data_IF_273478060050
#
_entry.id   IF_273478060050
#
_cell.length_a   1.000
_cell.length_b   1.000
_cell.length_c   1.000
_cell.angle_alpha   90.00
_cell.angle_beta   90.00
_cell.angle_gamma   90.00
#
_symmetry.space_group_name_H-M   'P 1'
#
loop_
_entity.id
_entity.type
_entity.pdbx_description
1 polymer ?
#
# COMPACT_ATOMS: atom_id res chain seq x y z
N UNK A 1 0.34 20.39 -6.43
CA UNK A 1 -0.72 20.63 -6.05
C UNK A 1 -1.84 19.11 -6.26
N UNK A 2 -1.42 18.09 -6.98
CA UNK A 2 -2.29 16.60 -6.67
C UNK A 2 -1.49 16.61 -5.53
N UNK A 3 -0.62 16.41 -4.78
CA UNK A 3 -0.19 15.58 -3.40
C UNK A 3 -0.95 16.13 -2.50
N UNK A 4 -1.40 17.65 -2.65
CA UNK A 4 -1.76 17.91 -1.41
C UNK A 4 -3.38 17.94 -1.21
N UNK A 5 -3.71 17.90 -2.73
CA UNK A 5 -5.54 17.50 -3.05
C UNK A 5 -5.86 16.04 -2.48
N UNK A 6 -4.83 15.13 -2.43
CA UNK A 6 -5.00 13.95 -2.44
C UNK A 6 -5.17 13.65 -0.56
N UNK A 7 -4.16 14.32 -0.39
CA UNK A 7 -4.29 14.25 1.24
C UNK A 7 -5.38 15.07 2.02
N UNK A 8 -5.90 16.18 1.26
CA UNK A 8 -6.94 16.85 1.57
C UNK A 8 -8.09 15.85 1.56
N UNK A 9 -8.43 15.02 0.08
CA UNK A 9 -9.25 14.43 -0.06
C UNK A 9 -9.46 13.19 1.17
N UNK A 10 -8.35 12.59 1.35
CA UNK A 10 -8.39 11.40 2.69
C UNK A 10 -8.09 12.14 3.86
N UNK A 11 -7.78 13.25 4.39
CA UNK A 11 -8.18 13.64 5.56
C UNK A 11 -9.74 13.91 5.90
N UNK A 12 -10.45 14.34 4.73
CA UNK A 12 -11.87 14.39 4.26
C UNK A 12 -12.60 13.30 4.70
N UNK A 13 -12.38 11.83 4.00
CA UNK A 13 -12.51 10.86 4.21
C UNK A 13 -12.51 9.85 5.55
N UNK A 14 -11.30 10.36 6.24
CA UNK A 14 -11.24 10.25 7.65
C UNK A 14 -11.95 10.95 8.46
N UNK A 15 -12.31 12.01 8.21
CA UNK A 15 -13.21 12.50 8.95
C UNK A 15 -14.63 12.51 8.93
N UNK A 16 -14.99 11.71 7.80
CA UNK A 16 -16.60 11.28 7.44
C UNK A 16 -16.49 9.50 7.91
N UNK A 17 -15.62 9.09 7.80
CA UNK A 17 -15.94 7.43 7.68
C UNK A 17 -15.15 6.95 8.86
N UNK A 18 -14.28 7.35 9.58
CA UNK A 18 -13.58 6.84 10.57
C UNK A 18 -14.21 6.93 11.85
N UNK A 19 -14.32 5.69 12.59
CA UNK A 19 -14.88 6.09 14.05
C UNK A 19 -13.35 5.99 14.83
N UNK A 20 -12.82 7.05 15.34
CA UNK A 20 -11.82 7.84 15.83
C UNK A 20 -11.76 6.25 16.90
N UNK A 21 -12.73 6.66 17.85
CA UNK A 21 -12.68 6.01 19.13
C UNK A 21 -12.14 4.59 19.19
N UNK A 22 -12.15 3.34 18.45
CA UNK A 22 -11.76 2.54 17.85
C UNK A 22 -10.15 2.41 17.14
N UNK A 23 -9.44 3.75 17.25
CA UNK A 23 -8.16 3.50 16.63
C UNK A 23 -6.89 2.39 16.98
N UNK A 24 -7.68 2.27 18.55
CA UNK A 24 -5.93 0.99 18.89
C UNK A 24 -6.13 0.10 18.47
N UNK A 25 -7.52 -0.47 18.14
CA UNK A 25 -7.83 -2.00 17.49
C UNK A 25 -6.65 -2.02 16.23
N UNK A 26 -7.06 -0.79 14.98
CA UNK A 26 -6.07 -0.82 13.91
C UNK A 26 -5.05 -0.60 13.86
N UNK A 27 -4.33 -0.12 15.23
CA UNK A 27 -3.29 0.87 14.93
C UNK A 27 -2.15 0.13 14.97
N UNK A 28 -2.04 -1.29 15.48
CA UNK A 28 -0.84 -2.59 14.97
C UNK A 28 -1.19 -3.39 14.17
N UNK A 29 -2.13 -3.23 13.24
CA UNK A 29 -2.40 -3.41 11.59
C UNK A 29 -1.75 -2.78 10.72
N UNK A 30 -1.84 -1.40 11.08
CA UNK A 30 -1.54 -0.14 9.77
C UNK A 30 -0.25 -0.04 10.21
N UNK A 31 0.40 -0.03 11.49
CA UNK A 31 1.71 0.34 11.47
C UNK A 31 2.51 -1.23 11.28
N UNK A 32 2.22 -2.39 11.22
CA UNK A 32 2.86 -3.50 10.77
C UNK A 32 2.43 -3.36 8.90
N UNK A 33 2.01 -2.49 8.15
CA UNK A 33 1.87 -2.36 7.29
C UNK A 33 3.37 -1.48 6.31
N UNK A 34 2.48 -0.12 7.41
CA UNK A 34 4.06 0.23 7.41
C UNK A 34 5.26 0.07 6.98
N UNK A 35 5.44 -0.76 8.28
CA UNK A 35 6.48 -1.41 8.25
C UNK A 35 7.45 -2.00 6.80
N UNK A 36 6.49 -2.84 6.85
CA UNK A 36 6.43 -3.57 5.38
C UNK A 36 6.65 -2.75 4.17
N UNK A 37 5.98 -1.44 4.15
CA UNK A 37 6.18 -0.88 2.98
C UNK A 37 7.54 0.26 3.15
N UNK A 38 8.21 0.72 3.94
CA UNK A 38 9.25 1.33 4.50
C UNK A 38 10.29 0.11 4.24
N UNK A 39 10.27 -1.31 4.16
CA UNK A 39 11.45 -2.31 4.31
C UNK A 39 11.51 -2.13 2.79
N UNK A 40 10.08 -2.38 1.99
CA UNK A 40 10.28 -2.20 1.04
C UNK A 40 10.70 -1.49 -0.06
N UNK A 41 10.59 -0.16 0.48
CA UNK A 41 11.14 1.15 -0.35
C UNK A 41 12.67 0.76 0.46
N UNK A 42 12.90 0.49 1.64
CA UNK A 42 14.56 -0.03 2.01
C UNK A 42 14.96 -0.84 0.79
N UNK A 43 14.62 -2.15 1.00
CA UNK A 43 15.28 -3.02 -0.08
C UNK A 43 15.56 -2.89 -1.72
N UNK A 44 14.16 -2.68 -1.91
CA UNK A 44 14.23 -2.08 -3.48
C UNK A 44 14.95 -0.60 -4.02
N UNK A 45 15.26 -0.06 -3.22
CA UNK A 45 15.52 1.42 -3.52
C UNK A 45 16.16 2.02 -4.62
N UNK A 46 17.42 0.75 -5.13
CA UNK A 46 18.12 1.24 -6.09
C UNK A 46 17.73 0.57 -7.46
N UNK A 47 16.33 -0.66 -6.97
CA UNK A 47 15.59 -1.95 -8.08
C UNK A 47 14.22 -1.90 -8.18
N UNK A 48 14.33 -0.38 -8.31
CA UNK A 48 12.74 -0.13 -7.76
C UNK A 48 11.36 -0.64 -8.81
N UNK A 49 10.35 -1.45 -8.43
CA UNK A 49 9.57 -2.27 -9.00
C UNK A 49 8.20 -1.13 -9.14
N UNK A 50 7.77 -0.43 -8.03
CA UNK A 50 6.92 0.93 -8.73
C UNK A 50 7.90 2.18 -8.29
N UNK A 51 7.60 3.33 -8.49
CA UNK A 51 7.62 4.77 -8.19
C UNK A 51 6.18 5.86 -7.92
N UNK A 52 6.59 6.32 -7.58
CA UNK A 52 5.83 7.75 -7.59
C UNK A 52 6.84 8.88 -7.88
N UNK A 53 6.30 9.49 -9.18
CA UNK A 53 7.07 10.71 -9.83
C UNK A 53 6.18 11.77 -9.08
N UNK A 54 7.08 12.96 -9.36
CA UNK A 54 6.79 14.65 -8.94
C UNK A 54 6.89 14.72 -10.26
N UNK A 55 5.69 15.48 -10.82
CA UNK A 55 5.69 16.06 -12.15
C UNK A 55 5.71 17.63 -11.65
N UNK A 56 4.65 18.31 -10.65
CA UNK A 56 4.98 19.76 -10.73
C UNK A 56 6.09 20.49 -10.42
N UNK A 57 6.57 19.92 -8.86
CA UNK A 57 7.51 20.61 -8.56
C UNK A 57 8.82 19.87 -8.28
N UNK A 58 10.27 20.66 -8.46
CA UNK A 58 11.39 20.22 -8.55
C UNK A 58 12.04 19.79 -7.30
N UNK A 59 11.72 20.38 -5.84
CA UNK A 59 11.47 20.00 -4.82
C UNK A 59 11.06 18.91 -4.03
N UNK A 60 10.26 18.95 -4.65
CA UNK A 60 9.13 17.36 -3.91
C UNK A 60 10.09 15.80 -4.69
N UNK A 61 10.88 15.36 -4.12
CA UNK A 61 11.49 14.22 -4.31
C UNK A 61 10.56 13.16 -4.09
N UNK A 62 11.03 12.34 -4.43
CA UNK A 62 10.42 11.18 -4.19
C UNK A 62 10.29 10.55 -2.78
N UNK A 63 11.36 10.49 -2.05
CA UNK A 63 11.11 10.09 -0.20
C UNK A 63 9.75 10.95 0.36
N UNK A 64 9.85 12.17 0.07
CA UNK A 64 8.87 12.56 0.60
C UNK A 64 7.22 12.57 0.49
N UNK A 65 6.99 12.22 -1.12
CA UNK A 65 5.98 11.52 -1.59
C UNK A 65 5.71 10.19 -1.04
N UNK A 66 6.73 9.18 -0.81
CA UNK A 66 6.22 7.97 -0.02
C UNK A 66 6.07 7.99 1.29
N UNK A 67 6.45 9.12 2.16
CA UNK A 67 6.70 9.37 3.09
C UNK A 67 5.18 10.04 3.32
N UNK A 68 4.43 10.71 2.76
CA UNK A 68 3.42 11.39 2.85
C UNK A 68 2.21 10.28 2.74
N UNK A 69 2.46 9.20 1.89
CA UNK A 69 1.85 8.55 1.17
C UNK A 69 1.66 7.40 2.34
N UNK A 70 2.48 6.96 2.91
CA UNK A 70 2.66 5.89 4.18
C UNK A 70 2.05 6.41 5.49
N UNK A 71 2.62 7.28 5.78
CA UNK A 71 2.29 7.70 7.43
C UNK A 71 0.71 8.93 7.16
N UNK A 72 -0.27 8.98 5.76
CA UNK A 72 -1.45 9.70 6.44
C UNK A 72 -2.45 8.85 5.45
N UNK A 73 -1.82 8.89 3.86
CA UNK A 73 -2.79 8.19 2.91
C UNK A 73 -2.97 6.58 3.30
N UNK A 74 -2.21 5.76 3.28
CA UNK A 74 -1.95 4.49 3.94
C UNK A 74 -2.91 3.81 5.10
N UNK A 75 -2.61 4.86 6.01
CA UNK A 75 -3.32 4.17 7.66
C UNK A 75 -5.03 4.97 7.43
N UNK A 76 -5.24 6.08 6.61
CA UNK A 76 -6.67 6.35 6.50
C UNK A 76 -7.06 5.01 5.57
N UNK A 77 -6.99 4.66 4.77
CA UNK A 77 -7.00 3.35 3.59
C UNK A 77 -7.66 2.39 4.52
N UNK A 78 -6.38 2.06 5.55
CA UNK A 78 -6.32 0.94 6.34
C UNK A 78 -7.22 0.61 7.00
N UNK A 79 -7.64 1.75 7.62
CA UNK A 79 -8.22 2.35 8.64
C UNK A 79 -9.51 1.94 8.13
N UNK A 80 -10.37 2.41 7.42
CA UNK A 80 -11.70 2.50 6.51
C UNK A 80 -11.51 0.82 6.09
N UNK A 81 -10.71 -0.07 5.57
CA UNK A 81 -10.73 -1.16 5.02
C UNK A 81 -10.82 -2.34 6.30
N UNK A 82 -10.32 -2.01 7.32
CA UNK A 82 -10.02 -2.97 8.73
C UNK A 82 -12.12 -2.76 9.38
N UNK A 83 -11.94 -1.27 9.56
CA UNK A 83 -13.18 -0.68 10.60
C UNK A 83 -14.26 -1.46 9.54
N UNK A 84 -14.93 -1.68 7.74
CA UNK A 84 -15.93 -2.02 7.21
C UNK A 84 -15.60 -3.44 7.35
N UNK A 85 -14.86 -4.00 7.12
CA UNK A 85 -14.86 -5.25 6.62
C UNK A 85 -15.73 -6.41 7.11
N UNK A 86 -16.23 -6.99 6.17
CA UNK A 86 -17.40 -7.82 6.25
C UNK A 86 -17.44 -9.31 6.58
N UNK A 87 -18.39 -9.64 7.71
CA UNK A 87 -18.32 -10.87 7.62
C UNK A 87 -18.95 -11.85 6.90
N UNK A 88 -18.65 -13.42 6.59
CA UNK A 88 -18.90 -14.18 5.34
C UNK A 88 -18.26 -14.09 4.16
N UNK A 89 -19.28 -14.15 3.32
CA UNK A 89 -18.72 -14.30 1.62
C UNK A 89 -18.42 -13.05 1.34
N UNK A 90 -19.10 -11.85 1.53
CA UNK A 90 -19.65 -10.42 1.21
C UNK A 90 -17.99 -10.20 1.31
N UNK A 91 -17.28 -10.72 2.08
CA UNK A 91 -15.50 -10.59 2.55
C UNK A 91 -14.82 -10.42 0.39
N UNK A 92 -15.42 -11.54 0.01
CA UNK A 92 -14.35 -11.71 -1.30
C UNK A 92 -14.76 -10.27 -2.05
N UNK A 93 -16.39 -9.99 -2.30
CA UNK A 93 -16.66 -8.36 -3.01
C UNK A 93 -16.11 -7.71 -2.84
N UNK A 94 -15.84 -7.77 -1.11
CA UNK A 94 -14.83 -6.30 -0.36
C UNK A 94 -13.62 -6.11 -0.91
N UNK A 95 -12.78 -7.45 -0.88
CA UNK A 95 -11.58 -7.23 -0.59
C UNK A 95 -11.44 -6.73 -2.90
N UNK A 96 -12.32 -7.24 -3.77
CA UNK A 96 -12.39 -7.30 -5.15
C UNK A 96 -12.51 -6.14 -5.71
N UNK A 97 -13.70 -4.97 -4.49
CA UNK A 97 -13.87 -3.68 -4.39
C UNK A 97 -12.37 -2.76 -4.26
N UNK A 98 -12.01 -3.11 -3.29
CA UNK A 98 -10.78 -2.58 -2.84
C UNK A 98 -9.45 -2.71 -3.96
N UNK A 99 -9.33 -3.94 -4.66
CA UNK A 99 -8.26 -4.01 -5.31
C UNK A 99 -8.54 -3.36 -7.07
N UNK A 100 -9.89 -3.27 -6.93
CA UNK A 100 -10.40 -2.48 -8.18
C UNK A 100 -10.27 -1.19 -8.18
N UNK A 101 -10.30 -0.88 -6.73
CA UNK A 101 -10.26 0.63 -6.67
C UNK A 101 -8.80 1.23 -6.44
N UNK A 102 -8.14 0.77 -6.12
CA UNK A 102 -6.48 1.04 -5.93
C UNK A 102 -5.97 0.55 -7.49
N UNK A 103 -6.30 -0.49 -8.06
CA UNK A 103 -5.71 -0.52 -9.65
C UNK A 103 -6.17 0.44 -10.52
N UNK A 104 -7.24 1.24 -10.66
CA UNK A 104 -8.27 2.12 -11.14
C UNK A 104 -7.47 3.25 -10.97
N UNK A 105 -6.94 3.96 -9.35
CA UNK A 105 -6.11 4.74 -9.34
C UNK A 105 -5.20 4.65 -9.60
N UNK A 106 -4.05 3.09 -9.43
CA UNK A 106 -3.25 3.46 -10.02
C UNK A 106 -2.80 3.21 -11.43
N UNK A 107 -4.03 2.59 -12.61
CA UNK A 107 -4.40 3.18 -13.74
C UNK A 107 -4.01 4.51 -14.10
N UNK A 108 -5.09 5.42 -13.61
CA UNK A 108 -4.90 7.00 -13.97
C UNK A 108 -3.68 7.26 -13.37
N UNK A 109 -2.70 7.15 -12.32
CA UNK A 109 -1.75 7.82 -11.71
C UNK A 109 -0.50 7.42 -13.11
N UNK A 110 -0.79 6.69 -13.79
CA UNK A 110 0.45 5.91 -14.49
C UNK A 110 -0.13 6.70 -15.88
N UNK A 111 -1.28 6.55 -16.21
CA UNK A 111 -1.82 8.10 -17.30
C UNK A 111 -1.20 9.39 -17.64
N UNK A 112 -1.25 9.73 -16.18
CA UNK A 112 -0.49 10.98 -15.78
C UNK A 112 1.01 10.96 -16.01
N UNK A 113 1.60 9.71 -15.67
CA UNK A 113 2.97 9.55 -15.34
C UNK A 113 3.57 9.94 -13.79
N UNK A 114 2.28 9.91 -12.99
CA UNK A 114 2.66 9.48 -11.51
C UNK A 114 2.72 8.52 -10.91
N UNK A 115 2.79 7.47 -11.51
CA UNK A 115 3.50 6.05 -10.80
C UNK A 115 3.66 5.43 -12.06
N UNK A 116 4.94 4.93 -11.92
CA UNK A 116 6.01 4.31 -12.94
C UNK A 116 6.20 3.07 -12.28
N UNK A 117 6.34 2.15 -13.05
CA UNK A 117 6.47 0.66 -13.16
C UNK A 117 7.69 0.54 -13.87
N UNK A 118 8.75 -0.19 -13.31
CA UNK A 118 9.56 -0.56 -13.45
C UNK A 118 10.07 -2.10 -13.65
N UNK A 119 11.58 -2.86 -13.41
CA UNK A 119 11.72 -3.72 -13.14
C UNK A 119 10.84 -5.24 -13.59
N UNK A 120 10.24 -5.20 -14.81
CA UNK A 120 9.40 -5.99 -15.10
C UNK A 120 8.03 -6.08 -14.43
N UNK A 121 8.12 -5.16 -13.52
CA UNK A 121 6.39 -4.71 -12.76
C UNK A 121 5.41 -4.14 -13.72
N UNK A 122 4.15 -4.78 -13.55
CA UNK A 122 3.21 -3.95 -14.37
C UNK A 122 1.78 -4.21 -13.27
N UNK A 123 1.20 -3.37 -14.23
CA UNK A 123 -0.42 -3.34 -13.33
C UNK A 123 -0.79 -4.74 -12.74
N UNK A 124 -0.79 -6.17 -13.25
CA UNK A 124 -1.35 -7.22 -12.82
C UNK A 124 -0.53 -7.50 -11.45
N UNK A 125 0.88 -7.18 -11.55
CA UNK A 125 1.70 -7.83 -10.33
C UNK A 125 0.92 -6.81 -9.13
N UNK A 126 0.78 -5.17 -9.43
CA UNK A 126 0.15 -4.52 -8.67
C UNK A 126 -1.35 -4.90 -8.01
N UNK A 127 -1.86 -5.65 -9.14
CA UNK A 127 -3.35 -6.19 -8.27
C UNK A 127 -3.06 -7.52 -7.51
N UNK A 128 -2.26 -8.06 -7.90
CA UNK A 128 -1.81 -9.68 -6.91
C UNK A 128 -1.47 -9.09 -5.74
N UNK A 129 -0.74 -8.10 -6.27
CA UNK A 129 0.19 -7.91 -4.51
C UNK A 129 -0.87 -7.08 -3.82
N UNK A 130 -1.69 -6.67 -4.04
CA UNK A 130 -3.18 -5.60 -3.52
C UNK A 130 -3.99 -6.82 -3.08
N UNK A 131 -4.05 -7.73 -3.61
CA UNK A 131 -5.32 -9.11 -3.16
C UNK A 131 -4.10 -9.62 -1.99
N UNK A 132 -2.79 -9.76 -2.08
CA UNK A 132 -2.14 -10.38 -0.98
C UNK A 132 -2.29 -9.83 0.02
N UNK A 133 -1.63 -8.37 -0.03
CA UNK A 133 -2.06 -7.31 0.97
C UNK A 133 -3.20 -7.49 1.95
N UNK A 134 -3.53 -7.21 1.12
CA UNK A 134 -5.62 -6.89 1.88
C UNK A 134 -5.68 -8.28 2.57
N UNK A 135 -5.84 -9.57 2.20
CA UNK A 135 -5.55 -11.09 2.86
C UNK A 135 -4.87 -10.86 3.98
N UNK A 136 -3.66 -10.40 3.69
CA UNK A 136 -2.44 -10.65 5.32
C UNK A 136 -2.57 -9.65 6.16
N UNK A 137 -3.43 -8.24 5.90
CA UNK A 137 -3.78 -7.21 6.43
C UNK A 137 -4.70 -7.91 7.37
N UNK A 138 -5.94 -8.26 6.72
CA UNK A 138 -7.02 -8.89 7.52
C UNK A 138 -6.67 -10.32 8.63
N UNK A 139 -5.68 -11.27 7.93
CA UNK A 139 -4.55 -11.95 8.95
C UNK A 139 -4.10 -11.44 9.94
N UNK A 140 -3.89 -10.25 9.55
CA UNK A 140 -2.60 -10.04 10.86
C UNK A 140 -3.74 -9.39 12.10
N UNK A 141 -4.64 -8.95 11.64
CA UNK A 141 -5.68 -8.06 12.63
C UNK A 141 -6.39 -9.41 13.78
N UNK A 142 -6.33 -10.82 12.62
CA UNK A 142 -6.43 -11.62 13.31
C UNK A 142 -5.95 -12.49 14.28
N UNK A 143 -4.68 -12.89 13.80
CA UNK A 143 -3.51 -13.38 14.38
C UNK A 143 -1.91 -12.55 13.58
N UNK A 144 -1.51 -11.95 14.20
CA UNK A 144 -0.36 -11.31 13.90
C UNK A 144 0.88 -12.80 13.52
N UNK A 145 0.90 -13.66 14.66
CA UNK A 145 1.86 -14.56 14.34
C UNK A 145 2.05 -14.99 12.74
N UNK A 146 0.84 -15.41 12.56
CA UNK A 146 0.24 -16.00 10.90
C UNK A 146 0.53 -15.28 9.96
N UNK A 147 0.08 -13.78 10.36
CA UNK A 147 0.25 -13.09 8.75
C UNK A 147 2.13 -12.54 8.61
N UNK A 148 2.95 -12.64 10.19
CA UNK A 148 4.19 -12.31 9.73
C UNK A 148 5.06 -13.48 9.01
N UNK A 149 4.34 -14.84 9.59
CA UNK A 149 4.98 -15.93 8.08
C UNK A 149 4.58 -15.71 6.80
N UNK A 150 2.97 -15.65 6.84
CA UNK A 150 2.27 -15.35 5.15
C UNK A 150 3.22 -14.01 4.58
N UNK A 151 3.24 -13.11 5.42
CA UNK A 151 4.18 -11.81 5.08
C UNK A 151 5.50 -12.42 4.55
N UNK A 152 5.96 -13.48 5.10
CA UNK A 152 7.44 -13.74 4.81
C UNK A 152 7.30 -14.41 3.69
N UNK A 153 7.09 -15.34 3.47
CA UNK A 153 6.11 -16.16 2.68
C UNK A 153 6.35 -15.53 0.85
N UNK A 154 5.59 -14.35 0.96
CA UNK A 154 5.11 -13.40 0.04
C UNK A 154 6.18 -12.66 -0.36
N UNK A 155 7.02 -11.96 0.49
CA UNK A 155 8.32 -11.62 0.21
C UNK A 155 9.35 -11.88 -0.08
N UNK A 156 9.29 -13.78 -0.25
CA UNK A 156 10.43 -14.47 -1.12
C UNK A 156 10.11 -14.65 -1.96
N UNK A 157 8.89 -14.99 -2.23
CA UNK A 157 8.26 -15.12 -3.58
C UNK A 157 8.65 -14.01 -4.60
N UNK A 158 8.20 -12.86 -4.06
CA UNK A 158 8.19 -11.52 -5.22
C UNK A 158 10.03 -11.09 -5.06
N UNK A 159 10.74 -11.75 -4.21
CA UNK A 159 12.06 -11.93 -4.12
C UNK A 159 12.84 -12.27 -5.41
N UNK A 160 12.41 -13.54 -5.43
CA UNK A 160 12.16 -14.96 -6.01
C UNK A 160 11.64 -14.14 -7.79
N UNK A 161 10.66 -13.50 -7.91
CA UNK A 161 10.67 -12.47 -9.36
C UNK A 161 11.42 -11.51 -9.97
N UNK A 162 11.58 -10.82 -8.68
CA UNK A 162 12.20 -9.38 -9.42
C UNK A 162 13.57 -8.88 -7.92
N UNK A 163 14.45 -10.05 -7.68
CA UNK A 163 15.56 -10.30 -6.98
C UNK A 163 16.45 -9.01 -6.91
N UNK A 164 16.47 -8.03 -6.48
CA UNK A 164 17.58 -6.97 -6.73
C UNK A 164 18.94 -8.10 -6.25
N UNK A 165 20.09 -7.33 -7.14
CA UNK A 165 21.24 -8.30 -6.98
C UNK A 165 21.45 -7.21 -5.58
N UNK A 166 22.44 -8.12 -5.13
CA UNK A 166 23.03 -7.44 -3.86
C UNK A 166 23.67 -6.38 -3.59
N UNK A 167 24.35 -5.92 -4.58
CA UNK A 167 24.87 -4.86 -5.34
C UNK A 167 23.57 -3.33 -5.28
N UNK A 168 22.24 -3.68 -5.50
CA UNK A 168 21.53 -2.70 -5.27
C UNK A 168 20.97 -2.35 -4.29
N UNK A 169 21.06 -3.92 -3.24
CA UNK A 169 20.36 -3.63 -1.70
C UNK A 169 21.03 -2.54 -1.00
N UNK A 170 20.44 -1.55 -0.55
CA UNK A 170 20.86 -0.41 0.29
C UNK A 170 20.91 -0.62 1.38
#
# INVERSE_FOLDING_TARGET
>A
MYLLAMVIIYLLLAKRFIDWSRWKEFYPTIQFFIICNLLYNFLFYQHNLWIYKSITLPWLNRTLIELVFTFFIIPITLYIYLQYYPEGNKKYLYIGAWVAYFTLIEFLSRRIGLFVHDNGWHIGWSALFNICAFIILRLHYKNYIRAFFASAIFIIILLFFFHPSLQEMK
#
